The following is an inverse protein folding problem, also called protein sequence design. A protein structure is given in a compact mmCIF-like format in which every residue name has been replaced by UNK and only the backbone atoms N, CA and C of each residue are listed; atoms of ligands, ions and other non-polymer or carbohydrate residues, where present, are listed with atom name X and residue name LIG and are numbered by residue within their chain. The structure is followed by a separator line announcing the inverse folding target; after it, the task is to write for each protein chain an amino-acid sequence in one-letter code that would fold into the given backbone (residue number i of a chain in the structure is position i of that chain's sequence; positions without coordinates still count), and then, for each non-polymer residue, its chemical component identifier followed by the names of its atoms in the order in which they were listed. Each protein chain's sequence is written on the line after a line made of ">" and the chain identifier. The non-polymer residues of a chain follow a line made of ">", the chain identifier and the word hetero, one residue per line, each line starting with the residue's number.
data_IF_856309465128
#
_entry.id   IF_856309465128
#
_cell.length_a   1.000
_cell.length_b   1.000
_cell.length_c   1.000
_cell.angle_alpha   90.00
_cell.angle_beta   90.00
_cell.angle_gamma   90.00
#
_symmetry.space_group_name_H-M   'P 1'
#
loop_
_entity.id
_entity.type
_entity.pdbx_description
1 polymer ?
#
# COMPACT_ATOMS: atom_id res chain seq x y z
N UNK A 1 -9.52 10.54 18.80
CA UNK A 1 -8.88 9.91 17.23
C UNK A 1 -8.42 8.61 17.66
N UNK A 2 -9.40 8.07 16.33
CA UNK A 2 -9.92 6.45 16.56
C UNK A 2 -9.17 5.90 15.79
N UNK A 3 -8.17 4.70 16.73
CA UNK A 3 -7.51 3.80 16.15
C UNK A 3 -7.94 2.95 15.15
N UNK A 4 -7.63 3.28 13.85
CA UNK A 4 -8.36 1.85 12.40
C UNK A 4 -8.02 0.46 12.91
N UNK A 5 -8.98 -0.22 12.92
CA UNK A 5 -8.87 -1.94 12.70
C UNK A 5 -7.91 -2.65 11.55
N UNK A 6 -7.15 -3.28 11.99
CA UNK A 6 -6.54 -4.03 10.90
C UNK A 6 -7.38 -4.56 9.79
N UNK A 7 -8.90 -4.03 9.88
CA UNK A 7 -9.55 -4.27 8.55
C UNK A 7 -9.66 -3.13 7.84
N UNK A 8 -9.37 -1.86 8.76
CA UNK A 8 -9.77 -1.11 8.16
C UNK A 8 -8.39 -0.59 7.11
N UNK A 9 -7.44 -0.91 7.69
CA UNK A 9 -5.72 -0.27 7.85
C UNK A 9 -5.67 -0.95 5.91
N UNK A 10 -5.91 -2.39 6.14
CA UNK A 10 -5.68 -2.87 4.85
C UNK A 10 -6.60 -2.40 3.74
N UNK A 11 -7.71 -2.21 3.82
CA UNK A 11 -8.49 -1.33 3.12
C UNK A 11 -7.54 -0.05 2.73
N UNK A 12 -7.59 0.51 3.30
CA UNK A 12 -6.82 2.04 3.28
C UNK A 12 -5.43 1.93 2.49
N UNK A 13 -4.55 0.47 3.01
CA UNK A 13 -3.59 0.69 2.12
C UNK A 13 -3.64 0.12 0.47
N UNK A 14 -5.02 -0.47 0.48
CA UNK A 14 -5.03 -1.08 -0.87
C UNK A 14 -6.07 0.33 -1.44
N UNK A 15 -6.39 1.36 -1.24
CA UNK A 15 -7.01 2.28 -1.71
C UNK A 15 -5.84 3.35 -1.80
N UNK A 16 -4.69 3.37 -1.36
CA UNK A 16 -3.18 3.66 -1.33
C UNK A 16 -2.95 3.37 -2.67
N UNK A 17 -3.23 2.26 -3.39
CA UNK A 17 -2.52 1.74 -4.80
C UNK A 17 -3.07 2.40 -5.84
N UNK A 18 -4.06 2.20 -5.42
CA UNK A 18 -5.10 2.89 -6.51
C UNK A 18 -5.44 4.56 -6.50
N UNK A 19 -5.33 5.24 -5.39
CA UNK A 19 -5.44 6.89 -5.13
C UNK A 19 -4.60 7.17 -4.36
N UNK A 20 -4.12 8.74 -4.59
CA UNK A 20 -3.53 9.16 -3.38
C UNK A 20 -4.18 9.54 -2.06
N UNK A 21 -3.84 8.91 -0.72
CA UNK A 21 -4.00 9.09 0.55
C UNK A 21 -3.76 10.89 0.99
N UNK A 22 -5.19 10.75 1.91
CA UNK A 22 -4.98 12.32 2.10
C UNK A 22 -3.54 12.38 3.59
N UNK A 23 -3.68 13.37 4.00
CA UNK A 23 -2.60 13.40 4.83
C UNK A 23 -2.51 12.79 6.40
N UNK A 24 -4.60 12.70 6.29
CA UNK A 24 -4.90 12.22 8.78
C UNK A 24 -4.78 10.68 7.93
N UNK A 25 -5.39 10.27 6.84
CA UNK A 25 -4.92 8.79 5.72
C UNK A 25 -3.35 8.00 6.30
N UNK A 26 -2.69 8.76 5.69
CA UNK A 26 -1.11 8.45 5.92
C UNK A 26 -0.73 8.57 6.97
N UNK A 27 -1.36 9.65 7.95
CA UNK A 27 -0.75 9.25 9.58
C UNK A 27 -1.58 8.30 10.31
N UNK A 28 -2.91 7.94 9.62
CA UNK A 28 -3.36 6.85 10.58
C UNK A 28 -3.13 5.42 10.89
N UNK A 29 -2.63 5.16 9.02
CA UNK A 29 -1.38 3.86 8.80
C UNK A 29 -0.28 4.53 9.52
N UNK A 30 0.94 4.92 9.14
CA UNK A 30 1.74 5.31 10.28
C UNK A 30 1.67 4.92 11.69
N UNK A 31 0.86 5.22 12.68
CA UNK A 31 0.71 4.74 13.77
C UNK A 31 0.14 3.56 14.19
N UNK A 32 -0.85 2.49 13.02
CA UNK A 32 -1.28 1.80 13.08
C UNK A 32 0.38 0.84 12.67
N UNK A 33 1.06 1.23 11.95
CA UNK A 33 2.47 0.15 11.63
C UNK A 33 3.25 0.14 12.36
N UNK A 34 3.33 1.31 13.80
CA UNK A 34 3.93 1.04 15.09
C UNK A 34 3.94 -0.16 15.68
N UNK A 35 2.75 -0.33 15.94
CA UNK A 35 1.93 -1.33 16.80
C UNK A 35 1.63 -2.65 16.23
N UNK A 36 1.42 -2.98 14.82
CA UNK A 36 0.96 -4.02 14.26
C UNK A 36 1.63 -4.31 13.19
N UNK A 37 2.77 -5.07 13.21
CA UNK A 37 3.82 -5.87 12.35
C UNK A 37 3.22 -6.70 11.11
N UNK A 38 1.72 -6.97 11.60
CA UNK A 38 1.21 -7.67 10.31
C UNK A 38 0.51 -6.99 9.54
N UNK A 39 -0.26 -5.53 10.10
CA UNK A 39 -0.15 -4.53 8.33
C UNK A 39 1.07 -3.72 7.75
N UNK A 40 1.92 -3.56 8.65
CA UNK A 40 3.10 -3.52 8.09
C UNK A 40 4.07 -4.00 7.11
N UNK A 41 3.76 -5.73 7.29
CA UNK A 41 4.02 -6.58 6.20
C UNK A 41 3.22 -6.53 5.48
N UNK A 42 2.33 -6.55 5.36
CA UNK A 42 1.14 -5.94 4.44
C UNK A 42 1.61 -4.93 3.41
N UNK A 43 1.97 -3.36 3.77
CA UNK A 43 1.77 -2.76 2.78
C UNK A 43 3.15 -2.75 1.94
N UNK A 44 4.09 -3.15 2.91
CA UNK A 44 5.14 -3.69 2.03
C UNK A 44 5.04 -4.54 0.92
N UNK A 45 4.58 -5.85 1.06
CA UNK A 45 4.26 -7.06 0.38
C UNK A 45 3.21 -6.09 -1.10
N UNK A 46 2.26 -5.31 -0.36
CA UNK A 46 1.88 -4.61 -1.52
C UNK A 46 2.83 -3.62 -2.47
N UNK A 47 3.42 -3.08 -1.43
CA UNK A 47 4.69 -2.01 -2.63
C UNK A 47 5.27 -2.51 -3.44
N UNK A 48 5.67 -4.18 -2.67
CA UNK A 48 6.73 -5.41 -3.81
C UNK A 48 5.74 -5.77 -5.42
N UNK A 49 4.48 -6.06 -4.76
CA UNK A 49 3.54 -6.59 -5.79
C UNK A 49 3.70 -5.59 -6.82
N UNK A 50 3.02 -4.15 -6.56
CA UNK A 50 2.79 -2.77 -7.39
C UNK A 50 4.40 -2.55 -8.22
N UNK A 51 5.07 -2.73 -8.00
CA UNK A 51 6.40 -2.59 -7.94
C UNK A 51 7.06 -3.50 -9.78
N UNK A 52 6.49 -5.30 -9.54
CA UNK A 52 6.64 -6.09 -9.98
C UNK A 52 5.76 -6.30 -11.00
N UNK A 53 4.94 -5.56 -11.24
CA UNK A 53 3.77 -5.34 -12.33
C UNK A 53 4.01 -3.90 -13.02
N UNK A 54 4.28 -3.16 -12.59
CA UNK A 54 4.84 -1.77 -13.27
C UNK A 54 6.43 -2.22 -13.80
N UNK A 55 7.42 -3.25 -13.59
CA UNK A 55 8.46 -3.66 -14.20
C UNK A 55 8.07 -4.79 -15.19
N UNK A 56 7.23 -5.62 -15.00
CA UNK A 56 6.44 -6.43 -15.80
C UNK A 56 5.25 -5.47 -17.17
N UNK A 57 4.81 -4.60 -16.60
CA UNK A 57 4.45 -3.42 -17.66
C UNK A 57 5.25 -3.05 -18.98
N UNK A 58 6.35 -2.36 -18.08
CA UNK A 58 7.43 -1.96 -18.79
C UNK A 58 8.32 -3.17 -19.78
N UNK A 59 8.76 -3.96 -19.02
CA UNK A 59 9.31 -4.94 -20.34
C UNK A 59 8.52 -5.59 -21.73
N UNK A 60 6.71 -5.60 -20.82
CA UNK A 60 6.21 -5.67 -22.25
C UNK A 60 5.98 -4.60 -23.41
N UNK A 61 6.01 -3.16 -22.92
CA UNK A 61 6.57 -1.99 -23.69
C UNK A 61 7.56 -1.95 -24.84
N UNK A 62 8.79 -2.34 -23.66
CA UNK A 62 10.04 -2.57 -24.82
C UNK A 62 10.05 -3.75 -25.47
N UNK A 63 9.25 -4.67 -25.30
CA UNK A 63 9.35 -5.82 -26.05
C UNK A 63 8.06 -6.05 -27.48
N UNK A 64 7.62 -4.50 -27.68
CA UNK A 64 6.19 -4.34 -28.41
C UNK A 64 6.57 -3.03 -29.45
N UNK A 65 7.89 -2.43 -28.76
CA UNK A 65 8.30 -1.80 -29.40
C UNK A 65 9.34 -1.77 -30.28
#
# INVERSE_FOLDING_TARGET
>A
MMMPSCKEVTRLVSEGLDRELGFGERVALRVHFMMCKGCRNFEDQMGQLRKAMQDLARDQDERHA
#
